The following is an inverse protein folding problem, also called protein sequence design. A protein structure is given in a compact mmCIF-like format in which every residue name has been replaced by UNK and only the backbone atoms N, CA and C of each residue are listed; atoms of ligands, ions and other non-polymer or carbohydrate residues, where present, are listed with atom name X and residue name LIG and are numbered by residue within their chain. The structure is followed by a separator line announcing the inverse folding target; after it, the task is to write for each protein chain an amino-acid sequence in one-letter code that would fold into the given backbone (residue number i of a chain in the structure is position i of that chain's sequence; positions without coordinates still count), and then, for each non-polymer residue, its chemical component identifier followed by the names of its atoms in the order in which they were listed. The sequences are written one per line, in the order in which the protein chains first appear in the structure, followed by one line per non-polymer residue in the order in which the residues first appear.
data_IF_370890067517
#
_entry.id   IF_370890067517
#
_cell.length_a   1.000
_cell.length_b   1.000
_cell.length_c   1.000
_cell.angle_alpha   90.00
_cell.angle_beta   90.00
_cell.angle_gamma   90.00
#
_symmetry.space_group_name_H-M   'P 1'
#
loop_
_entity.id
_entity.type
_entity.pdbx_description
1 polymer ?
#
# COMPACT_ATOMS: atom_id res chain seq x y z
N UNK A 1 24.26 -8.19 1.96
CA UNK A 1 23.41 -8.98 0.74
C UNK A 1 22.06 -8.94 0.01
N UNK A 2 21.24 -8.66 1.19
CA UNK A 2 19.67 -8.40 0.87
C UNK A 2 19.43 -6.76 0.53
N UNK A 3 19.96 -6.43 1.44
CA UNK A 3 20.35 -4.48 0.68
C UNK A 3 20.87 -4.73 -0.42
N UNK A 4 21.91 -5.39 -1.39
CA UNK A 4 21.90 -5.50 -2.83
C UNK A 4 20.77 -6.04 -3.86
N UNK A 5 20.37 -6.74 -3.17
CA UNK A 5 19.31 -7.77 -3.79
C UNK A 5 17.78 -6.46 -3.87
N UNK A 6 17.78 -6.13 -2.49
CA UNK A 6 16.45 -5.21 -2.55
C UNK A 6 16.74 -4.20 -3.98
N UNK A 7 17.91 -3.89 -3.71
CA UNK A 7 17.75 -2.32 -4.50
C UNK A 7 18.38 -2.91 -6.54
N UNK A 8 17.99 -4.14 -6.59
CA UNK A 8 18.45 -4.73 -7.48
C UNK A 8 17.16 -5.23 -8.74
N UNK A 9 17.34 -5.27 -9.94
CA UNK A 9 15.98 -5.43 -10.49
C UNK A 9 15.81 -7.04 -10.86
N UNK A 10 16.33 -7.71 -10.59
CA UNK A 10 15.09 -9.18 -9.89
C UNK A 10 13.94 -8.34 -8.79
N UNK A 11 14.59 -7.80 -7.74
CA UNK A 11 13.30 -6.88 -7.15
C UNK A 11 12.51 -5.82 -7.76
N UNK A 12 13.16 -5.16 -8.04
CA UNK A 12 12.78 -3.73 -8.85
C UNK A 12 12.43 -3.48 -10.50
N UNK A 13 11.98 -4.39 -11.14
CA UNK A 13 10.21 -4.37 -11.15
C UNK A 13 10.22 -6.12 -10.60
N UNK A 14 11.02 -6.85 -11.28
CA UNK A 14 11.10 -8.47 -11.24
C UNK A 14 10.03 -9.07 -10.20
N UNK A 15 10.38 -9.20 -8.85
CA UNK A 15 9.20 -9.55 -8.19
C UNK A 15 8.19 -8.89 -7.84
N UNK A 16 8.15 -7.59 -7.85
CA UNK A 16 6.83 -6.91 -7.88
C UNK A 16 5.70 -6.78 -8.86
N UNK A 17 5.95 -7.32 -10.25
CA UNK A 17 5.46 -7.10 -11.43
C UNK A 17 4.79 -8.67 -10.99
N UNK A 18 5.97 -9.79 -10.82
CA UNK A 18 5.20 -10.68 -10.37
C UNK A 18 3.78 -11.21 -9.45
N UNK A 19 4.19 -10.42 -8.25
CA UNK A 19 3.38 -10.39 -7.30
C UNK A 19 1.85 -9.64 -7.75
N UNK A 20 1.94 -8.59 -8.25
CA UNK A 20 0.92 -8.06 -9.07
C UNK A 20 -0.18 -8.86 -9.68
N UNK A 21 0.67 -9.61 -10.75
CA UNK A 21 0.15 -10.79 -11.52
C UNK A 21 -0.17 -11.76 -11.12
N UNK A 22 0.50 -12.61 -10.16
CA UNK A 22 -0.27 -13.48 -9.35
C UNK A 22 -1.18 -13.00 -8.23
N UNK A 23 -1.26 -11.84 -7.39
CA UNK A 23 -2.67 -11.15 -7.15
C UNK A 23 -3.73 -11.31 -7.84
N UNK A 24 -3.55 -11.05 -8.97
CA UNK A 24 -4.62 -10.43 -9.96
C UNK A 24 -5.06 -11.72 -10.56
N UNK A 25 -4.58 -12.91 -10.91
CA UNK A 25 -4.93 -13.87 -10.98
C UNK A 25 -5.89 -14.82 -9.60
N UNK A 26 -5.40 -14.43 -8.60
CA UNK A 26 -6.34 -15.14 -7.43
C UNK A 26 -7.19 -14.13 -7.17
N UNK A 27 -7.14 -12.86 -7.54
CA UNK A 27 -8.64 -11.98 -7.05
C UNK A 27 -9.58 -12.36 -8.43
N UNK A 28 -8.89 -12.99 -9.67
CA UNK A 28 -9.98 -13.82 -10.60
C UNK A 28 -10.92 -14.82 -9.84
N UNK A 29 -10.12 -15.78 -9.32
CA UNK A 29 -10.79 -17.44 -8.60
C UNK A 29 -11.98 -17.00 -8.04
N UNK A 30 -11.82 -15.48 -7.47
CA UNK A 30 -12.83 -15.41 -6.50
C UNK A 30 -13.78 -13.95 -7.01
N UNK A 31 -13.97 -13.63 -8.20
CA UNK A 31 -14.63 -13.04 -8.98
C UNK A 31 -16.36 -13.62 -9.22
N UNK A 32 -16.54 -14.90 -8.87
CA UNK A 32 -17.74 -15.84 -9.27
C UNK A 32 -18.75 -15.28 -8.19
N UNK A 33 -19.99 -14.46 -8.18
CA UNK A 33 -20.99 -14.37 -7.15
C UNK A 33 -20.29 -12.67 -6.89
N UNK A 34 -19.71 -12.37 -7.55
CA UNK A 34 -19.20 -10.68 -6.98
C UNK A 34 -19.86 -9.85 -7.73
N UNK A 35 -20.54 -8.51 -7.49
CA UNK A 35 -20.37 -7.24 -8.07
C UNK A 35 -19.15 -7.08 -8.95
N UNK A 36 -20.51 -6.66 -10.47
CA UNK A 36 -19.01 -6.06 -11.72
C UNK A 36 -17.80 -5.08 -11.23
N UNK A 37 -18.81 -3.83 -10.38
CA UNK A 37 -17.91 -3.17 -9.65
C UNK A 37 -16.47 -3.79 -9.32
N UNK A 38 -16.52 -4.95 -8.26
CA UNK A 38 -15.46 -5.32 -6.91
C UNK A 38 -14.30 -5.74 -8.28
N UNK A 39 -14.79 -5.93 -9.51
CA UNK A 39 -14.06 -6.93 -10.82
C UNK A 39 -12.94 -5.49 -11.37
N UNK A 40 -13.96 -4.63 -11.62
CA UNK A 40 -13.26 -3.39 -12.45
C UNK A 40 -12.35 -2.53 -11.17
N UNK A 41 -12.62 -2.85 -9.83
CA UNK A 41 -11.98 -1.86 -8.88
C UNK A 41 -10.46 -3.18 -8.58
N UNK A 42 -10.25 -4.42 -8.74
CA UNK A 42 -9.22 -4.98 -9.12
C UNK A 42 -8.15 -5.03 -10.09
N UNK A 43 -9.27 -5.01 -11.26
CA UNK A 43 -8.40 -4.37 -12.30
C UNK A 43 -7.65 -3.10 -12.22
N UNK A 44 -8.04 -2.49 -12.07
CA UNK A 44 -8.08 -0.95 -11.65
C UNK A 44 -5.97 -0.93 -10.80
N UNK A 45 -6.55 -1.58 -9.90
CA UNK A 45 -5.43 -1.68 -9.02
C UNK A 45 -4.48 -2.76 -9.32
N UNK A 46 -4.61 -3.46 -10.02
CA UNK A 46 -3.83 -4.22 -10.49
C UNK A 46 -2.56 -3.93 -11.65
N UNK A 47 -3.65 -2.73 -12.71
CA UNK A 47 -2.91 -1.72 -13.54
C UNK A 47 -2.33 -0.86 -12.51
N UNK A 48 -2.40 -0.35 -11.76
CA UNK A 48 -1.82 0.69 -10.73
C UNK A 48 -0.61 -0.20 -10.64
N UNK A 49 -0.79 -1.12 -9.88
CA UNK A 49 0.32 -1.96 -9.15
C UNK A 49 1.14 -2.25 -10.18
N UNK A 50 1.35 -2.32 -11.52
CA UNK A 50 1.79 -2.53 -12.41
C UNK A 50 3.06 -1.97 -12.89
N UNK A 51 2.11 -0.28 -13.49
CA UNK A 51 2.61 0.74 -13.76
C UNK A 51 3.62 1.19 -12.47
N UNK A 52 3.24 0.91 -10.89
CA UNK A 52 4.05 1.42 -9.98
C UNK A 52 5.07 0.78 -9.98
N UNK A 53 5.28 -0.45 -10.51
CA UNK A 53 5.94 -1.80 -9.64
C UNK A 53 7.42 -1.02 -11.16
N UNK A 54 7.28 -1.12 -12.19
CA UNK A 54 7.85 -0.40 -13.76
C UNK A 54 8.57 0.66 -13.23
N UNK A 55 8.02 1.35 -12.57
CA UNK A 55 8.84 2.41 -12.12
C UNK A 55 9.51 2.82 -11.10
N UNK A 56 9.19 2.16 -9.96
CA UNK A 56 10.04 1.69 -8.70
C UNK A 56 11.78 1.68 -8.70
N UNK A 57 12.08 1.96 -9.54
CA UNK A 57 14.01 1.71 -10.03
C UNK A 57 14.17 2.93 -10.30
N UNK A 58 15.70 2.80 -9.96
CA UNK A 58 15.96 4.31 -10.13
C UNK A 58 16.43 4.24 -11.65
N UNK A 59 16.50 3.41 -12.21
CA UNK A 59 16.36 3.31 -13.83
C UNK A 59 15.50 2.55 -14.30
N UNK A 60 14.45 3.12 -14.91
CA UNK A 60 12.88 3.05 -15.39
C UNK A 60 13.60 2.05 -17.15
N UNK A 61 13.17 0.54 -16.72
CA UNK A 61 13.30 -0.33 -18.07
C UNK A 61 12.61 0.55 -19.30
N UNK A 62 13.38 0.52 -20.00
CA UNK A 62 13.02 1.09 -21.44
C UNK A 62 13.15 2.77 -21.66
N UNK A 63 13.28 3.19 -20.63
CA UNK A 63 13.96 5.11 -20.31
C UNK A 63 15.08 5.05 -20.39
N UNK A 64 15.03 4.16 -18.97
CA UNK A 64 16.84 4.74 -18.17
C UNK A 64 16.95 5.53 -17.42
N UNK A 65 17.87 5.95 -17.03
CA UNK A 65 18.18 6.92 -15.97
C UNK A 65 17.25 8.34 -15.86
N UNK A 66 16.38 8.71 -14.45
CA UNK A 66 15.50 9.51 -14.80
C UNK A 66 16.64 10.65 -14.68
N UNK A 67 16.41 11.78 -15.12
CA UNK A 67 16.79 13.42 -15.13
C UNK A 67 16.97 14.13 -13.92
N UNK A 68 17.63 14.97 -13.26
CA UNK A 68 17.39 16.04 -12.01
C UNK A 68 16.94 15.53 -10.34
N UNK A 69 15.66 16.02 -10.19
CA UNK A 69 15.01 15.81 -9.11
C UNK A 69 13.91 14.38 -9.56
N UNK A 70 13.71 14.17 -10.86
CA UNK A 70 12.56 12.88 -11.33
C UNK A 70 12.60 12.21 -10.27
N UNK A 71 13.60 11.39 -9.78
CA UNK A 71 13.39 9.67 -9.11
C UNK A 71 12.75 10.51 -7.90
N UNK A 72 13.59 11.49 -7.24
CA UNK A 72 12.52 11.87 -5.74
C UNK A 72 11.34 12.11 -6.09
N UNK A 73 10.49 12.96 -7.19
CA UNK A 73 9.25 12.89 -7.40
C UNK A 73 8.43 11.79 -7.86
N UNK A 74 9.13 11.14 -8.22
CA UNK A 74 8.49 10.23 -8.93
C UNK A 74 8.53 8.13 -7.34
N UNK A 75 9.43 8.79 -6.38
CA UNK A 75 9.32 8.16 -5.31
C UNK A 75 7.80 8.31 -4.19
N UNK A 76 8.07 10.14 -3.83
CA UNK A 76 6.88 10.78 -3.43
C UNK A 76 5.91 10.62 -4.00
N UNK A 77 5.39 10.20 -5.31
CA UNK A 77 4.25 9.93 -5.62
C UNK A 77 4.03 8.33 -5.71
N UNK A 78 4.77 7.81 -5.31
CA UNK A 78 4.36 6.38 -5.54
C UNK A 78 4.80 5.95 -4.01
N UNK A 79 4.61 6.76 -2.94
CA UNK A 79 4.46 6.40 -2.00
C UNK A 79 2.81 6.76 -1.78
N UNK A 80 2.43 8.08 -2.07
CA UNK A 80 1.33 8.49 -2.22
C UNK A 80 0.33 7.93 -3.04
N UNK A 81 0.57 7.68 -3.70
CA UNK A 81 -0.36 6.56 -4.59
C UNK A 81 -0.60 5.41 -4.10
N UNK A 82 0.44 4.96 -3.53
CA UNK A 82 -0.13 3.81 -2.51
C UNK A 82 -0.72 3.41 -1.42
N UNK A 83 -0.51 5.02 -0.99
CA UNK A 83 -1.50 4.91 0.62
C UNK A 83 -2.65 5.19 -0.57
N UNK A 84 -2.92 6.25 -1.51
CA UNK A 84 -3.96 6.41 -2.04
C UNK A 84 -4.81 5.16 -2.57
N UNK A 85 -4.43 4.38 -3.12
CA UNK A 85 -5.32 2.85 -3.57
C UNK A 85 -6.10 2.16 -2.37
N UNK A 86 -5.18 2.03 -1.15
CA UNK A 86 -5.97 1.46 0.10
C UNK A 86 -7.12 2.38 0.53
N UNK A 87 -6.77 3.86 1.05
CA UNK A 87 -7.65 4.81 1.07
C UNK A 87 -9.12 5.13 0.19
N UNK A 88 -8.47 4.85 -0.72
CA UNK A 88 -9.81 4.65 -1.84
C UNK A 88 -10.76 3.95 -1.96
N UNK A 89 -10.13 2.79 -1.83
CA UNK A 89 -10.48 1.60 -1.79
C UNK A 89 -11.61 1.05 -0.46
N UNK A 90 -11.18 1.70 0.49
CA UNK A 90 -12.30 1.83 2.03
C UNK A 90 -12.95 3.08 1.80
N UNK A 91 -12.58 3.83 1.29
CA UNK A 91 -13.97 5.12 1.04
C UNK A 91 -14.96 4.42 -0.22
N UNK A 92 -14.51 3.52 -0.99
CA UNK A 92 -15.43 3.02 -2.47
C UNK A 92 -16.06 2.48 -1.82
N UNK A 93 -16.13 1.24 -0.73
CA UNK A 93 -16.72 0.68 -0.53
C UNK A 93 -18.14 0.79 -0.29
N UNK A 94 -19.30 0.16 -0.21
CA UNK A 94 -20.93 0.59 -0.49
C UNK A 94 -20.96 -1.09 0.77
N UNK A 95 -22.29 -0.73 1.19
CA UNK A 95 -22.87 -1.66 1.98
C UNK A 95 -23.45 -3.02 1.18
N UNK A 96 -24.04 -3.03 0.12
CA UNK A 96 -24.47 -3.33 -0.63
C UNK A 96 -23.66 -4.32 -1.66
N UNK A 97 -21.86 -4.29 -0.79
CA UNK A 97 -21.17 -4.89 -2.17
C UNK A 97 -20.47 -4.35 -3.09
N UNK A 98 -21.09 -3.30 -3.42
CA UNK A 98 -20.41 -2.51 -4.29
C UNK A 98 -19.06 -1.96 -4.19
N UNK A 99 -18.54 -1.38 -4.98
CA UNK A 99 -17.26 -0.56 -5.30
C UNK A 99 -17.77 0.43 -5.56
N UNK A 100 -17.72 2.00 -5.40
CA UNK A 100 -18.18 2.64 -6.02
C UNK A 100 -17.11 3.82 -5.78
N UNK A 101 -16.35 4.74 -6.50
CA UNK A 101 -15.79 6.15 -6.11
C UNK A 101 -16.91 7.44 -6.55
N UNK A 102 -16.95 7.91 -5.26
CA UNK A 102 -17.68 9.52 -5.73
C UNK A 102 -16.48 10.52 -5.30
N UNK A 103 -16.87 11.32 -6.00
CA UNK A 103 -16.39 13.09 -5.61
C UNK A 103 -15.83 12.90 -3.88
N UNK A 104 -17.07 12.84 -3.33
CA UNK A 104 -16.82 13.20 -2.15
C UNK A 104 -15.61 11.74 -1.03
N UNK A 105 -16.02 10.57 -1.80
CA UNK A 105 -14.80 9.70 -1.34
C UNK A 105 -13.80 9.65 -1.64
N UNK A 106 -13.69 10.24 -3.10
CA UNK A 106 -11.84 10.66 -3.28
C UNK A 106 -11.52 11.71 -2.29
N UNK A 107 -12.54 12.53 -2.45
CA UNK A 107 -11.42 13.81 -1.04
C UNK A 107 -11.49 13.82 0.01
N UNK A 108 -11.62 12.52 0.20
CA UNK A 108 -11.97 12.62 1.60
C UNK A 108 -10.42 11.29 1.77
N UNK A 109 -10.61 10.74 0.83
CA UNK A 109 -9.46 9.51 0.43
C UNK A 109 -7.96 9.98 0.64
N UNK A 110 -7.37 11.50 -0.80
CA UNK A 110 -6.67 12.40 -0.47
C UNK A 110 -6.89 13.02 0.54
N UNK A 111 -7.51 13.76 1.58
CA UNK A 111 -7.14 14.24 2.97
C UNK A 111 -6.62 13.45 3.76
N UNK A 112 -7.47 11.63 3.91
CA UNK A 112 -6.46 11.07 4.46
C UNK A 112 -4.84 11.01 4.25
N UNK A 113 -4.38 10.69 2.87
CA UNK A 113 -3.11 10.41 2.25
C UNK A 113 -2.65 11.85 2.57
N UNK A 114 -2.92 12.99 2.97
CA UNK A 114 -2.00 13.58 3.53
C UNK A 114 -1.81 14.52 4.89
N UNK A 115 -2.38 13.71 5.37
CA UNK A 115 -2.23 13.30 6.89
C UNK A 115 -0.86 13.43 7.40
N UNK A 116 -0.57 11.67 6.65
CA UNK A 116 0.47 10.92 7.49
C UNK A 116 1.97 11.17 6.97
N UNK A 117 1.78 12.29 5.24
CA UNK A 117 2.99 12.80 4.95
C UNK A 117 3.22 13.84 5.57
N UNK A 118 2.41 14.79 5.79
CA UNK A 118 2.78 15.86 6.79
C UNK A 118 2.79 15.65 8.27
N UNK A 119 2.05 14.69 8.85
CA UNK A 119 2.55 14.75 10.34
C UNK A 119 4.06 14.10 10.37
N UNK A 120 4.42 13.28 9.41
CA UNK A 120 5.82 12.73 9.89
C UNK A 120 6.77 13.65 9.59
N UNK A 121 6.76 14.52 8.70
CA UNK A 121 7.75 15.61 8.26
C UNK A 121 8.06 16.54 9.28
N UNK A 122 6.14 16.84 10.27
CA UNK A 122 6.63 17.40 11.71
C UNK A 122 7.36 16.98 12.58
N UNK A 123 6.57 16.00 12.77
CA UNK A 123 7.78 14.98 14.01
C UNK A 123 9.38 14.56 13.78
N UNK A 124 9.26 14.71 12.30
CA UNK A 124 10.96 14.04 12.38
C UNK A 124 11.85 15.32 12.59
N UNK A 125 11.46 16.58 11.71
CA UNK A 125 11.66 17.80 11.76
C UNK A 125 11.68 18.58 13.20
N UNK A 126 10.25 18.81 13.83
CA UNK A 126 10.80 19.32 14.98
C UNK A 126 11.13 18.43 16.26
N UNK A 127 10.65 17.07 16.69
CA UNK A 127 10.31 16.45 18.00
C UNK A 127 11.52 15.16 17.96
N UNK A 128 12.29 14.68 16.51
CA UNK A 128 13.05 13.86 16.78
C UNK A 128 14.49 14.80 16.17
N UNK A 129 14.44 15.54 15.03
CA UNK A 129 15.71 16.79 14.20
C UNK A 129 16.68 15.27 13.53
N UNK A 130 15.88 14.40 13.15
CA UNK A 130 16.88 13.40 12.25
C UNK A 130 17.05 13.97 10.98
N UNK A 131 18.00 13.56 10.35
CA UNK A 131 18.28 13.93 8.82
C UNK A 131 18.26 12.57 8.51
N UNK A 132 18.36 11.11 8.97
CA UNK A 132 18.68 10.15 8.64
C UNK A 132 17.24 9.68 7.95
N UNK A 133 17.03 9.91 6.86
CA UNK A 133 15.65 9.12 6.12
C UNK A 133 15.40 7.79 6.56
N UNK A 134 15.92 7.06 6.72
CA UNK A 134 15.33 5.62 7.05
C UNK A 134 14.35 6.28 8.67
N UNK A 135 14.69 7.32 9.24
CA UNK A 135 14.27 7.21 10.39
C UNK A 135 12.53 8.03 10.01
N UNK A 136 13.00 9.22 8.91
CA UNK A 136 11.20 8.98 7.95
C UNK A 136 10.40 7.83 7.81
N UNK A 137 11.27 7.28 7.15
CA UNK A 137 10.32 5.95 6.86
C UNK A 137 9.44 5.26 8.08
N UNK A 138 10.31 4.97 9.19
CA UNK A 138 10.21 4.18 10.14
C UNK A 138 8.72 5.69 10.80
N UNK A 139 8.70 6.67 10.97
CA UNK A 139 7.22 7.50 11.71
C UNK A 139 6.62 7.33 10.32
N UNK A 140 6.64 7.36 8.94
CA UNK A 140 5.81 7.54 8.53
C UNK A 140 4.60 6.14 8.48
N UNK A 141 5.45 4.84 8.80
CA UNK A 141 4.85 3.69 8.71
C UNK A 141 4.20 3.50 9.90
N UNK A 142 4.34 3.76 11.08
CA UNK A 142 4.09 4.16 11.94
C UNK A 142 2.71 4.87 12.18
N UNK A 143 2.95 5.80 12.09
CA UNK A 143 1.94 7.14 11.94
C UNK A 143 0.70 6.11 10.97
N UNK A 144 1.00 5.88 9.93
CA UNK A 144 0.09 5.06 8.74
C UNK A 144 -0.55 4.06 9.14
N UNK A 145 0.18 3.06 10.09
CA UNK A 145 -0.26 2.35 11.22
C UNK A 145 -1.48 2.63 12.31
N UNK A 146 -1.25 3.71 12.44
CA UNK A 146 -2.18 4.74 13.67
C UNK A 146 -3.07 4.83 12.44
N UNK A 147 -2.86 5.68 11.66
CA UNK A 147 -4.01 6.67 11.05
C UNK A 147 -5.50 5.09 10.97
N UNK A 148 -4.69 3.98 10.52
CA UNK A 148 -5.49 2.65 10.00
C UNK A 148 -6.43 2.55 11.17
N UNK A 149 -6.03 2.36 12.22
CA UNK A 149 -6.33 1.80 13.29
C UNK A 149 -7.64 2.96 13.80
N UNK A 150 -6.97 4.72 14.15
CA UNK A 150 -8.50 5.72 14.24
C UNK A 150 -9.21 5.75 13.32
N UNK A 151 -9.22 5.77 12.18
CA UNK A 151 -10.18 5.90 11.10
C UNK A 151 -11.28 4.97 11.11
N UNK A 152 -11.03 3.87 11.72
CA UNK A 152 -11.67 2.56 11.66
C UNK A 152 -13.26 2.56 12.38
N UNK A 153 -13.67 3.77 13.57
CA UNK A 153 -14.78 3.79 13.65
C UNK A 153 -15.42 4.68 12.95
N UNK A 154 -14.51 5.17 12.13
CA UNK A 154 -15.14 6.18 11.27
C UNK A 154 -15.81 5.40 9.81
N UNK A 155 -14.95 5.05 9.59
CA UNK A 155 -15.25 3.96 7.90
C UNK A 155 -16.64 2.54 8.71
N UNK A 156 -16.24 2.43 9.80
CA UNK A 156 -17.57 1.17 10.11
C UNK A 156 -18.82 1.79 10.42
N UNK A 157 -18.59 2.80 10.91
CA UNK A 157 -19.73 3.69 11.22
C UNK A 157 -20.39 4.25 9.77
N UNK A 158 -20.12 4.66 8.88
CA UNK A 158 -20.65 4.82 7.11
C UNK A 158 -21.01 3.50 6.38
N UNK A 159 -20.33 2.47 6.73
CA UNK A 159 -20.69 1.13 6.17
C UNK A 159 -22.23 0.58 6.43
N UNK A 160 -22.28 0.63 7.93
CA UNK A 160 -23.58 0.31 8.60
C UNK A 160 -23.40 -0.93 8.59
N UNK A 161 -23.60 -1.96 7.28
CA UNK A 161 -23.77 -3.29 7.61
C UNK A 161 -22.57 -4.10 7.75
N UNK A 162 -22.37 -4.93 8.63
CA UNK A 162 -21.90 -6.25 9.14
C UNK A 162 -20.98 -6.78 8.00
N UNK A 163 -21.50 -7.50 6.87
CA UNK A 163 -20.40 -7.69 5.90
C UNK A 163 -19.44 -6.45 5.06
N UNK A 164 -20.14 -5.36 5.13
CA UNK A 164 -19.39 -4.53 4.45
C UNK A 164 -18.41 -4.05 5.42
N UNK A 165 -18.44 -3.95 6.78
CA UNK A 165 -17.78 -4.14 7.97
C UNK A 165 -16.52 -5.13 8.28
N UNK A 166 -16.79 -6.55 7.61
CA UNK A 166 -15.91 -7.40 7.45
C UNK A 166 -15.14 -7.69 6.45
N UNK A 167 -15.96 -7.13 5.38
CA UNK A 167 -15.08 -6.73 4.17
C UNK A 167 -13.95 -5.49 3.98
N UNK A 168 -14.40 -4.67 4.82
CA UNK A 168 -13.29 -3.36 5.24
C UNK A 168 -12.51 -3.72 5.98
N UNK A 169 -12.72 -4.29 6.82
CA UNK A 169 -11.88 -5.18 7.84
C UNK A 169 -10.68 -5.89 7.88
N UNK A 170 -10.91 -6.45 6.36
CA UNK A 170 -10.10 -7.85 5.19
C UNK A 170 -9.06 -7.16 5.01
N UNK A 171 -9.46 -5.79 4.40
CA UNK A 171 -8.89 -4.58 4.10
C UNK A 171 -7.55 -4.22 5.09
N UNK A 172 -8.03 -3.61 5.80
CA UNK A 172 -7.59 -3.07 7.23
C UNK A 172 -6.27 -3.85 7.75
N UNK A 173 -6.90 -5.10 7.54
CA UNK A 173 -5.72 -6.18 7.81
C UNK A 173 -4.40 -6.15 6.98
N UNK A 174 -4.81 -6.32 5.67
CA UNK A 174 -3.88 -6.53 5.14
C UNK A 174 -3.40 -5.03 4.76
N UNK A 175 -3.51 -3.83 5.00
CA UNK A 175 -2.80 -2.81 4.81
C UNK A 175 -1.75 -2.63 6.36
N UNK A 176 -2.76 -3.10 7.42
CA UNK A 176 -1.98 -3.29 8.97
C UNK A 176 -1.13 -4.35 8.64
N UNK A 177 -0.46 -5.60 8.06
CA UNK A 177 0.28 -6.05 8.38
C UNK A 177 1.58 -5.60 6.94
N UNK A 178 1.40 -4.96 5.93
CA UNK A 178 2.63 -4.42 5.17
C UNK A 178 3.16 -3.60 6.15
N UNK A 179 2.40 -2.49 6.18
CA UNK A 179 2.91 -1.54 6.87
C UNK A 179 3.49 -1.56 8.23
N UNK A 180 3.53 -2.63 9.19
CA UNK A 180 3.75 -2.75 10.36
C UNK A 180 4.63 -4.03 9.76
N UNK A 181 4.86 -4.48 9.06
CA UNK A 181 5.99 -5.49 8.29
C UNK A 181 7.01 -4.21 8.19
N UNK A 182 7.25 -2.79 7.18
CA UNK A 182 7.90 -1.91 6.78
C UNK A 182 8.52 -1.60 8.17
N UNK A 183 7.66 -1.09 9.40
CA UNK A 183 7.73 -0.82 10.29
C UNK A 183 8.75 -1.20 11.04
N UNK A 184 8.71 -2.99 11.37
CA UNK A 184 9.91 -3.71 11.85
C UNK A 184 10.97 -3.77 11.14
N UNK A 185 11.06 -4.05 9.87
CA UNK A 185 12.24 -3.63 8.96
C UNK A 185 12.91 -2.60 9.45
N UNK A 186 12.22 -1.49 9.17
CA UNK A 186 13.13 -0.10 9.36
C UNK A 186 13.51 -0.09 10.91
N UNK A 187 13.18 -0.29 11.43
CA UNK A 187 13.59 -1.02 12.82
C UNK A 187 14.90 -2.03 13.30
N UNK A 188 14.98 -2.69 12.82
CA UNK A 188 15.17 -3.55 12.19
C UNK A 188 17.01 -2.95 11.88
N UNK A 189 16.85 -2.31 10.23
CA UNK A 189 18.17 -1.57 9.75
C UNK A 189 18.93 -0.90 10.84
N UNK A 190 17.65 -0.18 11.52
CA UNK A 190 17.76 1.42 12.29
C UNK A 190 19.02 0.49 13.71
N UNK A 191 18.12 -0.16 14.07
CA UNK A 191 18.27 -0.58 15.19
C UNK A 191 19.83 -2.11 15.74
N UNK A 192 19.54 -2.49 14.52
CA UNK A 192 20.84 -3.77 14.40
C UNK A 192 22.06 -3.21 13.92
N UNK A 193 23.39 -3.71 15.09
CA UNK A 193 24.67 -3.55 14.50
C UNK A 193 25.21 -4.13 13.19
N UNK A 194 26.06 -3.92 11.99
CA UNK A 194 26.43 -3.91 11.06
C UNK A 194 26.00 -5.06 10.20
N UNK A 195 26.32 -6.10 10.01
CA UNK A 195 25.71 -6.82 8.85
C UNK A 195 24.78 -7.26 9.71
N UNK A 196 24.21 -7.37 10.90
CA UNK A 196 22.79 -8.01 10.97
C UNK A 196 21.67 -6.82 10.73
N UNK A 197 22.21 -5.97 10.64
CA UNK A 197 21.12 -4.71 9.86
C UNK A 197 20.34 -5.04 8.43
N UNK A 198 21.47 -5.83 7.61
CA UNK A 198 20.91 -6.59 6.21
C UNK A 198 19.83 -7.21 6.31
N UNK A 199 19.16 -8.10 7.13
CA UNK A 199 18.18 -8.53 8.00
C UNK A 199 16.76 -7.81 7.51
N UNK A 200 17.22 -6.35 8.20
CA UNK A 200 15.89 -5.69 7.83
C UNK A 200 15.27 -5.45 6.58
N UNK A 201 16.44 -5.61 5.24
CA UNK A 201 16.10 -5.51 4.20
C UNK A 201 15.30 -7.06 3.14
N UNK A 202 15.79 -7.80 3.83
CA UNK A 202 15.08 -8.90 3.86
C UNK A 202 13.45 -9.56 4.47
N UNK A 203 13.23 -8.45 5.36
CA UNK A 203 11.86 -7.98 6.05
C UNK A 203 11.04 -7.43 5.34
N UNK A 204 11.43 -6.57 4.42
CA UNK A 204 11.12 -5.34 3.59
C UNK A 204 11.00 -6.38 2.03
N UNK A 205 10.85 -7.45 2.11
CA UNK A 205 10.42 -8.38 0.93
C UNK A 205 8.85 -8.12 0.61
N UNK A 206 9.18 -8.96 1.75
CA UNK A 206 6.88 -9.27 2.69
C UNK A 206 6.18 -8.20 1.83
N UNK A 207 6.65 -6.97 2.94
CA UNK A 207 5.33 -5.43 2.76
C UNK A 207 5.20 -5.71 1.42
N UNK A 208 6.54 -5.34 0.53
CA UNK A 208 6.72 -5.21 -1.07
C UNK A 208 5.79 -6.06 -1.87
N UNK A 209 5.68 -7.36 -1.49
CA UNK A 209 5.10 -8.58 -2.18
C UNK A 209 3.67 -8.32 -1.81
N UNK A 210 3.08 -8.07 -0.41
CA UNK A 210 1.69 -7.83 0.06
C UNK A 210 1.13 -6.36 -0.41
N UNK A 211 2.09 -5.59 -0.70
CA UNK A 211 1.44 -4.36 -1.61
C UNK A 211 1.01 -4.15 -2.56
N UNK A 212 2.24 -5.33 -3.83
CA UNK A 212 1.96 -5.30 -4.67
C UNK A 212 0.75 -6.09 -5.29
N UNK A 213 0.73 -7.35 -4.63
CA UNK A 213 0.04 -8.69 -5.14
C UNK A 213 -1.23 -8.46 -4.60
N UNK A 214 -1.38 -8.23 -3.33
CA UNK A 214 -2.47 -8.53 -2.24
C UNK A 214 -3.86 -8.11 -2.41
N UNK A 215 -3.75 -6.86 -2.51
CA UNK A 215 -4.89 -6.09 -2.21
C UNK A 215 -5.62 -6.08 -3.73
N UNK A 216 -5.75 -6.72 -4.97
CA UNK A 216 -7.03 -7.32 -5.51
C UNK A 216 -7.65 -8.07 -5.34
N UNK A 217 -6.66 -9.13 -4.97
CA UNK A 217 -6.87 -10.40 -3.96
C UNK A 217 -7.72 -10.40 -3.01
N UNK A 218 -7.37 -9.71 -1.78
CA UNK A 218 -8.31 -9.12 -0.22
C UNK A 218 -9.52 -8.80 -0.72
N UNK A 219 -9.32 -7.65 -1.58
CA UNK A 219 -10.71 -6.73 -2.23
C UNK A 219 -11.62 -7.62 -2.78
N UNK A 220 -11.21 -9.04 -3.57
CA UNK A 220 -12.35 -9.69 -4.22
C UNK A 220 -12.81 -10.93 -3.62
N UNK A 221 -11.78 -11.32 -2.56
CA UNK A 221 -12.25 -12.60 -1.71
C UNK A 221 -13.28 -12.07 -0.35
N UNK A 222 -12.73 -10.94 -0.10
CA UNK A 222 -13.31 -10.56 1.38
C UNK A 222 -15.21 -9.80 1.00
N UNK A 223 -14.89 -9.55 -0.51
CA UNK A 223 -16.53 -8.67 -0.79
C UNK A 223 -17.74 -9.73 -0.87
N UNK A 224 -18.97 -8.90 -0.34
CA UNK A 224 -19.97 -9.91 -0.17
C UNK A 224 -20.24 -10.43 -1.49
N UNK A 225 -21.16 -11.40 -1.52
CA UNK A 225 -22.17 -11.87 -2.52
C UNK A 225 -23.47 -10.63 -3.06
N UNK A 226 -23.02 -11.11 -4.62
CA UNK A 226 -24.47 -10.25 -5.15
C UNK A 226 -25.51 -10.82 -4.66
N UNK A 227 -26.47 -9.96 -4.27
CA UNK A 227 -27.67 -10.80 -4.50
C UNK A 227 -28.02 -11.14 -5.53
N UNK A 228 -28.65 -12.23 -6.33
CA UNK A 228 -28.96 -12.73 -7.66
C UNK A 228 -30.51 -12.18 -7.73
#
# INVERSE_FOLDING_TARGET
MFESFYASHAQHPGLLLASAVLGYVIARRAFSGRHASVRRAAAALFLLACVDAWFSADEVIGIGRLPGSAPTWVTLAFVLLGDLRYLLAAESLRGDGRVEITTRGLLRALGWMLVVPIASELVVSFALVSAEPRVLFLVYELLFVALIVLRRPYVEARLGSPEAIRWHRALDRLALAWYASWSLADALILGLPGEASDVGFLVRLLPNALYYGAMPAVLARAAPRSAE
#
